data_IF_268558088074
#
_entry.id   IF_268558088074
#
_cell.length_a   1.000
_cell.length_b   1.000
_cell.length_c   1.000
_cell.angle_alpha   90.00
_cell.angle_beta   90.00
_cell.angle_gamma   90.00
#
_symmetry.space_group_name_H-M   'P 1'
#
loop_
_entity.id
_entity.type
_entity.pdbx_description
1 polymer ?
#
# COMPACT_ATOMS: atom_id res chain seq x y z
N UNK A 1 32.17 -36.45 -19.52
CA UNK A 1 32.60 -37.98 -18.67
C UNK A 1 32.26 -37.38 -17.36
N UNK A 2 31.82 -38.02 -16.37
CA UNK A 2 30.14 -38.32 -15.39
C UNK A 2 31.18 -37.18 -14.12
N UNK A 3 31.10 -35.98 -13.23
CA UNK A 3 31.21 -35.44 -12.17
C UNK A 3 29.61 -35.32 -11.16
N UNK A 4 29.72 -36.33 -10.14
CA UNK A 4 28.61 -37.54 -9.47
C UNK A 4 27.98 -36.12 -9.03
N UNK A 5 26.08 -36.66 -8.95
CA UNK A 5 25.04 -35.74 -8.02
C UNK A 5 25.09 -36.87 -7.59
N UNK A 6 24.98 -36.28 -6.06
CA UNK A 6 24.98 -37.10 -4.82
C UNK A 6 24.32 -36.56 -3.81
N UNK A 7 23.56 -36.43 -3.58
CA UNK A 7 21.86 -36.72 -2.16
C UNK A 7 22.52 -35.97 -1.30
N UNK A 8 21.81 -34.95 -0.49
CA UNK A 8 20.69 -34.56 0.61
C UNK A 8 19.37 -34.47 1.07
N UNK A 9 18.70 -35.54 0.95
CA UNK A 9 17.07 -35.54 1.38
C UNK A 9 17.58 -35.44 3.25
N UNK A 10 16.71 -34.34 3.34
CA UNK A 10 16.69 -34.21 4.89
C UNK A 10 14.80 -33.61 5.03
N UNK A 11 14.18 -35.41 4.99
CA UNK A 11 12.81 -35.45 5.78
C UNK A 11 12.82 -35.35 6.75
N UNK A 12 12.18 -34.86 7.61
CA UNK A 12 11.99 -34.03 9.64
C UNK A 12 10.57 -33.90 9.01
N UNK A 13 9.24 -34.68 9.14
CA UNK A 13 8.29 -34.65 10.48
C UNK A 13 8.10 -33.57 11.09
N UNK A 14 7.24 -33.13 10.81
CA UNK A 14 5.73 -33.44 11.24
C UNK A 14 5.72 -32.92 12.80
N UNK A 15 5.26 -31.65 13.07
CA UNK A 15 4.44 -31.28 14.38
C UNK A 15 3.02 -30.71 14.55
N UNK A 16 2.48 -31.05 14.67
CA UNK A 16 1.21 -31.42 14.53
C UNK A 16 0.64 -30.79 16.42
N UNK A 17 0.61 -29.30 16.54
CA UNK A 17 -0.27 -28.86 17.89
C UNK A 17 -1.98 -28.17 17.40
N UNK A 18 -2.39 -29.03 17.98
CA UNK A 18 -3.79 -28.52 17.70
C UNK A 18 -4.03 -27.68 18.99
N UNK A 19 -5.08 -26.92 19.04
CA UNK A 19 -5.44 -25.76 20.20
C UNK A 19 -6.37 -25.03 19.79
N UNK A 20 -7.55 -25.07 19.79
CA UNK A 20 -8.78 -24.65 19.87
C UNK A 20 -9.25 -24.11 21.34
N UNK A 21 -9.74 -22.27 21.02
CA UNK A 21 -10.86 -22.81 21.63
C UNK A 21 -10.88 -20.77 21.45
N UNK A 22 -12.39 -20.35 20.77
CA UNK A 22 -13.22 -19.58 21.14
C UNK A 22 -13.19 -18.61 22.33
N UNK A 23 -13.17 -17.79 22.96
CA UNK A 23 -13.73 -16.89 23.69
C UNK A 23 -13.86 -15.43 23.20
N UNK A 24 -15.42 -15.90 22.59
CA UNK A 24 -16.39 -14.60 22.42
C UNK A 24 -16.86 -13.85 23.57
N UNK A 25 -16.36 -12.65 23.76
CA UNK A 25 -16.74 -11.92 25.08
C UNK A 25 -17.66 -10.68 24.30
N UNK A 26 -18.90 -11.03 23.88
CA UNK A 26 -20.17 -10.09 23.85
C UNK A 26 -20.38 -8.95 25.41
N UNK A 27 -19.53 -7.55 25.21
CA UNK A 27 -19.93 -6.92 26.15
C UNK A 27 -21.36 -6.16 25.39
N UNK A 28 -22.59 -6.73 25.80
CA UNK A 28 -23.78 -6.08 26.58
C UNK A 28 -23.64 -5.11 27.20
N UNK A 29 -23.99 -3.58 26.86
CA UNK A 29 -24.88 -3.18 27.84
C UNK A 29 -24.90 -2.07 27.45
N UNK A 30 -26.01 -1.42 26.92
CA UNK A 30 -27.08 -0.19 27.28
C UNK A 30 -28.41 -0.71 26.58
N UNK A 31 -29.64 -0.84 26.70
CA UNK A 31 -30.91 -1.01 26.07
C UNK A 31 -30.99 -0.02 27.43
N UNK A 32 -30.88 1.54 26.79
CA UNK A 32 -31.83 2.79 27.28
C UNK A 32 -33.41 2.89 26.30
N UNK A 33 -34.28 2.07 26.16
CA UNK A 33 -35.23 2.12 25.48
C UNK A 33 -36.17 3.32 26.52
N UNK A 34 -35.59 4.33 25.80
CA UNK A 34 -36.62 5.53 25.30
C UNK A 34 -37.03 6.18 23.98
N UNK A 35 -38.34 5.93 23.65
CA UNK A 35 -39.02 6.34 22.29
C UNK A 35 -38.53 7.66 22.22
N UNK A 36 -37.67 8.51 21.70
CA UNK A 36 -37.47 9.76 20.93
C UNK A 36 -36.91 9.73 19.32
N UNK A 37 -37.84 9.84 18.35
CA UNK A 37 -37.24 9.90 16.97
C UNK A 37 -36.32 11.04 16.53
N UNK A 38 -35.20 10.79 17.12
CA UNK A 38 -33.94 12.08 17.05
C UNK A 38 -33.61 11.45 15.85
N UNK A 39 -33.26 12.46 14.56
CA UNK A 39 -32.36 12.07 13.66
C UNK A 39 -31.29 11.78 13.48
N UNK A 40 -30.49 10.42 13.43
CA UNK A 40 -29.26 9.74 13.49
C UNK A 40 -28.05 10.86 13.47
N UNK A 41 -27.14 10.82 14.03
CA UNK A 41 -25.80 12.13 13.77
C UNK A 41 -25.82 11.36 12.47
N UNK A 42 -25.76 12.15 11.50
CA UNK A 42 -25.13 11.23 9.74
C UNK A 42 -23.80 11.67 10.18
N UNK A 43 -23.40 10.65 10.00
CA UNK A 43 -21.66 10.10 9.90
C UNK A 43 -21.21 11.33 9.14
N UNK A 44 -21.01 12.26 9.80
CA UNK A 44 -20.06 12.84 8.55
C UNK A 44 -18.46 12.04 8.33
N UNK A 45 -18.86 11.42 6.75
CA UNK A 45 -17.11 10.98 6.70
C UNK A 45 -16.47 12.25 6.11
N UNK A 46 -15.33 11.90 6.69
CA UNK A 46 -14.41 12.93 6.66
C UNK A 46 -13.92 13.12 4.72
N UNK A 47 -14.32 14.73 4.44
CA UNK A 47 -13.64 14.53 3.09
C UNK A 47 -12.16 14.95 3.21
N UNK A 48 -12.12 13.31 2.56
CA UNK A 48 -10.69 13.12 2.59
C UNK A 48 -10.13 14.02 1.24
N UNK A 49 -9.59 15.31 1.44
CA UNK A 49 -8.92 16.69 0.80
C UNK A 49 -7.43 15.89 -0.19
N UNK A 50 -7.38 15.02 -1.48
CA UNK A 50 -6.90 14.61 -1.93
C UNK A 50 -6.26 15.59 -2.65
N UNK A 51 -5.24 16.16 -2.74
CA UNK A 51 -4.66 17.42 -3.81
C UNK A 51 -3.96 16.52 -4.86
N UNK A 52 -4.57 16.78 -6.38
CA UNK A 52 -4.46 15.93 -7.36
C UNK A 52 -2.91 16.49 -7.83
N UNK A 53 -2.31 15.41 -8.07
CA UNK A 53 -0.66 15.75 -9.09
C UNK A 53 -0.91 16.69 -10.00
N UNK A 54 0.25 17.66 -10.15
CA UNK A 54 -0.01 18.80 -11.49
C UNK A 54 -0.02 17.80 -12.65
N UNK A 55 -0.28 18.24 -13.96
CA UNK A 55 -0.34 17.50 -15.30
C UNK A 55 1.04 17.76 -15.90
N UNK A 56 1.63 16.35 -15.65
CA UNK A 56 3.25 16.40 -16.71
C UNK A 56 2.87 16.70 -18.11
N UNK A 57 2.90 17.51 -18.53
CA UNK A 57 3.39 17.97 -19.80
C UNK A 57 4.40 17.80 -20.73
N UNK A 58 5.57 17.91 -19.74
CA UNK A 58 7.00 17.89 -20.21
C UNK A 58 7.78 16.84 -19.26
N UNK A 59 7.79 15.24 -19.25
CA UNK A 59 8.33 14.00 -18.40
C UNK A 59 9.75 14.97 -17.95
N UNK A 60 10.68 15.53 -18.76
CA UNK A 60 12.09 15.90 -18.40
C UNK A 60 12.36 16.75 -17.26
N UNK A 61 11.37 17.83 -17.34
CA UNK A 61 11.12 19.06 -16.13
C UNK A 61 11.36 18.21 -14.99
N UNK A 62 10.89 17.13 -14.60
CA UNK A 62 11.25 16.42 -13.63
C UNK A 62 13.27 15.91 -13.28
N UNK A 63 13.22 15.74 -14.16
CA UNK A 63 15.21 15.38 -14.16
C UNK A 63 16.01 16.51 -13.39
N UNK A 64 15.69 17.51 -13.04
CA UNK A 64 16.88 18.16 -12.06
C UNK A 64 16.34 18.26 -10.78
N UNK A 65 14.71 18.15 -10.48
CA UNK A 65 14.45 17.80 -9.55
C UNK A 65 14.87 16.28 -8.78
N UNK A 66 14.22 15.18 -9.56
CA UNK A 66 15.08 14.10 -9.54
C UNK A 66 16.68 13.70 -9.17
N UNK A 67 17.28 14.84 -9.90
CA UNK A 67 18.76 14.50 -9.70
C UNK A 67 19.28 15.10 -8.29
N UNK A 68 18.27 16.55 -7.90
CA UNK A 68 18.86 16.78 -6.58
C UNK A 68 18.32 16.05 -5.43
N UNK A 69 17.52 15.14 -5.99
CA UNK A 69 17.26 14.00 -4.34
C UNK A 69 18.08 13.23 -4.70
N UNK A 70 18.62 12.98 -5.85
CA UNK A 70 19.09 11.45 -5.58
C UNK A 70 18.83 10.19 -6.56
N UNK A 71 18.09 10.41 -6.60
CA UNK A 71 17.02 9.44 -7.28
C UNK A 71 17.39 8.79 -9.39
N UNK A 72 17.64 9.97 -8.91
CA UNK A 72 18.38 9.98 -10.86
C UNK A 72 19.19 10.67 -10.61
N UNK A 73 20.64 9.65 -11.31
CA UNK A 73 21.84 10.07 -11.18
C UNK A 73 22.87 10.63 -12.38
N UNK A 74 23.79 11.45 -12.28
CA UNK A 74 24.33 11.92 -13.90
C UNK A 74 24.66 10.75 -14.85
N UNK A 75 25.09 9.64 -14.06
CA UNK A 75 26.29 8.47 -15.19
C UNK A 75 24.87 7.91 -15.41
N UNK A 76 23.73 7.95 -15.36
CA UNK A 76 22.89 6.91 -16.14
C UNK A 76 22.36 7.47 -17.43
N UNK A 77 22.06 6.21 -18.25
CA UNK A 77 21.58 6.48 -19.58
C UNK A 77 20.04 6.52 -19.53
N UNK A 78 19.71 8.08 -20.92
CA UNK A 78 18.73 8.61 -21.11
C UNK A 78 17.62 7.71 -20.86
N UNK A 79 17.71 6.03 -21.15
CA UNK A 79 16.50 4.98 -20.86
C UNK A 79 16.36 5.20 -19.92
N UNK A 80 17.12 4.93 -18.68
CA UNK A 80 17.43 4.94 -17.31
C UNK A 80 16.69 5.84 -16.78
N UNK A 81 17.09 7.15 -17.06
CA UNK A 81 16.72 8.58 -16.21
C UNK A 81 15.08 8.25 -16.73
N UNK A 82 14.86 8.48 -18.08
CA UNK A 82 13.33 8.31 -18.38
C UNK A 82 12.61 7.06 -17.67
N UNK A 83 13.04 6.16 -17.59
CA UNK A 83 12.39 4.72 -16.81
C UNK A 83 11.99 5.17 -15.66
N UNK A 84 13.61 5.97 -14.26
CA UNK A 84 13.18 6.54 -13.36
C UNK A 84 12.39 7.54 -13.23
N UNK A 85 11.83 8.73 -14.03
CA UNK A 85 10.86 9.83 -14.46
C UNK A 85 9.32 9.22 -14.20
N UNK A 86 9.26 8.41 -15.25
CA UNK A 86 7.84 7.24 -15.47
C UNK A 86 7.41 7.20 -14.07
N UNK A 87 8.40 5.95 -13.37
CA UNK A 87 7.78 5.37 -12.26
C UNK A 87 7.65 6.45 -10.86
N UNK A 88 8.44 7.69 -10.66
CA UNK A 88 7.63 8.47 -10.27
C UNK A 88 6.14 9.16 -10.58
N UNK A 89 5.74 9.45 -11.57
CA UNK A 89 4.85 10.00 -12.24
C UNK A 89 3.82 9.10 -11.98
N UNK A 90 3.92 7.44 -11.81
CA UNK A 90 3.25 6.50 -11.68
C UNK A 90 2.83 5.97 -10.10
N UNK A 91 3.83 6.40 -9.54
CA UNK A 91 3.60 6.52 -7.64
C UNK A 91 2.94 7.67 -7.44
N UNK A 92 3.18 8.76 -7.75
CA UNK A 92 2.38 9.88 -8.09
C UNK A 92 0.83 9.89 -7.67
N UNK A 93 0.75 9.01 -9.24
CA UNK A 93 -0.84 8.94 -9.33
C UNK A 93 -1.50 7.96 -9.02
N UNK A 94 -0.71 6.70 -8.88
CA UNK A 94 -1.34 5.52 -7.60
C UNK A 94 -1.52 6.38 -6.24
N UNK A 95 -0.92 7.08 -5.92
CA UNK A 95 -1.06 7.58 -4.04
C UNK A 95 -2.33 8.77 -4.06
N UNK A 96 -2.69 9.80 -5.06
CA UNK A 96 -3.49 10.60 -5.69
C UNK A 96 -4.71 9.29 -5.99
N UNK A 97 -4.74 8.24 -6.45
CA UNK A 97 -5.51 7.39 -7.06
C UNK A 97 -6.25 6.47 -5.29
N UNK A 98 -5.49 6.02 -4.78
CA UNK A 98 -5.48 5.67 -3.69
C UNK A 98 -6.43 6.64 -2.40
N UNK A 99 -5.43 7.44 -2.22
CA UNK A 99 -6.34 8.87 -1.48
C UNK A 99 -8.17 8.80 -1.56
N UNK A 100 -8.37 9.12 -3.20
CA UNK A 100 -9.56 9.65 -3.86
C UNK A 100 -10.57 7.84 -3.15
N UNK A 101 -9.99 7.28 -3.33
CA UNK A 101 -10.88 6.04 -3.08
C UNK A 101 -10.85 5.60 -1.09
N UNK A 102 -10.30 6.52 -0.27
CA UNK A 102 -10.65 6.39 1.08
C UNK A 102 -9.55 5.09 1.35
N UNK A 103 -8.74 4.59 1.00
CA UNK A 103 -7.41 3.26 1.25
C UNK A 103 -6.21 4.43 1.30
N UNK A 104 -6.26 4.47 2.34
CA UNK A 104 -5.13 5.00 2.76
C UNK A 104 -3.87 3.99 3.64
#
# INVERSE_FOLDING_TARGET
MRISNLIQVISVAGTLLAGSTLLVACASNNEAETAAATPAPVATVPVQNCSAPPPVRDIWALEPMLTNSGDIKPEMTREEKKAVILEYIRAKNETYSKCKKGKN
#
